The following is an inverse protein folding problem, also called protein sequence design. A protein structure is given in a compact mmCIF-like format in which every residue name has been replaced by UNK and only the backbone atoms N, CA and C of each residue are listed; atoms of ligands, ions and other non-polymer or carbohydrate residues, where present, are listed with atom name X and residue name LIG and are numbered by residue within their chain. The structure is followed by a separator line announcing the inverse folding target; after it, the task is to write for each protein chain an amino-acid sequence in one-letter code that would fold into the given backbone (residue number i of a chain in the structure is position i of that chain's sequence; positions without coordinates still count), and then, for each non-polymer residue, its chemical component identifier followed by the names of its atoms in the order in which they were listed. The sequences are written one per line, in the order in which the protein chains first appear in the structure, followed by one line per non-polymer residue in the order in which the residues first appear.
data_IF_536029221941
#
_entry.id   IF_536029221941
#
_cell.length_a   1.000
_cell.length_b   1.000
_cell.length_c   1.000
_cell.angle_alpha   90.00
_cell.angle_beta   90.00
_cell.angle_gamma   90.00
#
_symmetry.space_group_name_H-M   'P 1'
#
loop_
_entity.id
_entity.type
_entity.pdbx_description
1 polymer ?
#
# COMPACT_ATOMS: atom_id res chain seq x y z
N UNK A 1 24.99 4.50 12.62
CA UNK A 1 24.45 5.69 11.53
C UNK A 1 23.09 5.15 11.55
N UNK A 2 22.15 6.35 11.65
CA UNK A 2 20.54 5.58 11.50
C UNK A 2 20.21 7.04 9.98
N UNK A 3 18.88 5.68 9.60
CA UNK A 3 18.71 6.64 8.00
C UNK A 3 17.44 6.97 8.88
N UNK A 4 16.96 8.56 7.92
CA UNK A 4 15.58 8.96 7.96
C UNK A 4 14.55 8.04 7.54
N UNK A 5 13.50 7.25 8.56
CA UNK A 5 12.47 6.22 8.58
C UNK A 5 11.37 6.40 7.37
N UNK A 6 10.75 7.85 7.21
CA UNK A 6 10.08 8.50 6.38
C UNK A 6 10.18 8.82 4.96
N UNK A 7 11.63 8.95 4.78
CA UNK A 7 12.10 8.85 3.92
C UNK A 7 12.62 7.10 2.89
N UNK A 8 12.71 6.11 4.18
CA UNK A 8 12.66 4.94 3.74
C UNK A 8 11.06 4.33 3.10
N UNK A 9 9.95 4.81 3.96
CA UNK A 9 8.64 4.14 3.51
C UNK A 9 8.34 4.98 2.13
N UNK A 10 8.41 6.49 1.88
CA UNK A 10 8.74 7.06 0.65
C UNK A 10 9.01 6.23 -0.63
N UNK A 11 10.64 5.89 -0.13
CA UNK A 11 11.27 4.91 -1.18
C UNK A 11 10.61 3.74 -1.76
N UNK A 12 9.95 3.47 -0.79
CA UNK A 12 9.64 1.70 -0.91
C UNK A 12 8.61 1.99 -1.75
N UNK A 13 7.39 2.95 -1.42
CA UNK A 13 6.15 2.91 -2.54
C UNK A 13 6.65 3.41 -3.43
N UNK A 14 6.89 4.34 -3.67
CA UNK A 14 8.22 4.87 -4.92
C UNK A 14 8.51 3.75 -5.83
N UNK A 15 9.66 2.88 -5.01
CA UNK A 15 9.81 1.76 -5.94
C UNK A 15 8.79 0.78 -6.33
N UNK A 16 7.80 0.72 -5.52
CA UNK A 16 6.55 -0.46 -6.27
C UNK A 16 5.99 0.52 -7.42
N UNK A 17 5.33 1.29 -7.06
CA UNK A 17 4.98 2.40 -8.22
C UNK A 17 5.45 2.65 -9.47
N UNK A 18 6.98 2.30 -9.52
CA UNK A 18 7.85 2.62 -10.82
C UNK A 18 8.09 1.62 -11.23
N UNK A 19 8.02 0.41 -10.75
CA UNK A 19 8.60 -0.82 -10.85
C UNK A 19 7.78 -1.77 -11.13
N UNK A 20 6.28 -1.76 -10.70
CA UNK A 20 5.24 -2.07 -10.82
C UNK A 20 4.85 -3.32 -9.87
N UNK A 21 5.71 -4.02 -9.49
CA UNK A 21 6.22 -5.01 -8.40
C UNK A 21 7.79 -4.78 -7.39
N UNK A 22 7.17 -5.67 -6.49
CA UNK A 22 8.51 -5.84 -4.95
C UNK A 22 8.23 -7.50 -4.66
N UNK A 23 9.28 -8.07 -4.31
CA UNK A 23 9.75 -8.96 -3.93
C UNK A 23 9.97 -9.21 -2.70
N UNK A 24 9.67 -9.66 -1.47
CA UNK A 24 10.40 -9.67 -0.13
C UNK A 24 11.43 -10.39 0.28
N UNK A 25 11.05 -11.88 -0.49
CA UNK A 25 12.12 -12.98 -0.15
C UNK A 25 12.31 -13.22 -1.58
N UNK A 26 13.03 -14.27 -2.05
CA UNK A 26 13.58 -15.56 -3.23
C UNK A 26 12.23 -16.33 -3.18
N UNK A 27 11.35 -16.82 -2.42
CA UNK A 27 10.20 -17.37 -2.50
C UNK A 27 9.19 -17.29 -2.50
N UNK A 28 9.15 -15.65 -1.65
CA UNK A 28 7.91 -14.84 -1.55
C UNK A 28 7.11 -14.86 -3.40
N UNK A 29 5.88 -14.16 -2.81
CA UNK A 29 4.86 -13.61 -4.09
C UNK A 29 5.65 -12.43 -4.59
N UNK A 30 4.80 -12.16 -5.15
CA UNK A 30 5.10 -10.58 -6.29
C UNK A 30 4.07 -9.83 -5.11
N UNK A 31 4.29 -8.98 -4.80
CA UNK A 31 3.62 -7.72 -4.38
C UNK A 31 3.62 -6.72 -5.31
N UNK A 32 2.19 -6.60 -6.58
CA UNK A 32 2.27 -6.20 -7.74
C UNK A 32 0.88 -4.95 -7.22
N UNK A 33 1.44 -3.74 -8.15
CA UNK A 33 0.95 -2.30 -7.64
C UNK A 33 -0.30 -2.33 -8.43
N UNK A 34 -0.96 -2.96 -9.27
CA UNK A 34 -2.16 -3.43 -9.83
C UNK A 34 -3.04 -4.07 -8.75
N UNK A 35 -2.28 -4.85 -7.68
CA UNK A 35 -3.23 -5.03 -6.20
C UNK A 35 -4.12 -4.04 -6.25
N UNK A 36 -3.30 -3.19 -5.87
CA UNK A 36 -3.52 -1.55 -5.12
C UNK A 36 -5.00 -0.98 -5.94
N UNK A 37 -4.90 -0.87 -7.06
CA UNK A 37 -5.60 -0.25 -8.22
C UNK A 37 -7.00 -1.53 -8.39
N UNK A 38 -6.75 -2.76 -8.25
CA UNK A 38 -7.73 -3.69 -8.15
C UNK A 38 -8.56 -3.50 -6.83
N UNK A 39 -8.10 -3.00 -5.83
CA UNK A 39 -8.64 -3.09 -4.52
C UNK A 39 -9.25 -1.89 -4.26
N UNK A 40 -8.93 -0.77 -5.09
CA UNK A 40 -9.65 0.65 -4.88
C UNK A 40 -11.09 0.56 -5.81
N UNK A 41 -10.95 -0.42 -7.23
CA UNK A 41 -11.99 0.18 -7.81
C UNK A 41 -12.76 -0.79 -7.68
N UNK A 42 -12.75 -1.82 -6.85
CA UNK A 42 -13.46 -2.47 -6.11
C UNK A 42 -14.50 -2.35 -5.44
N UNK A 43 -13.73 -1.29 -4.07
CA UNK A 43 -14.61 -0.74 -3.12
C UNK A 43 -15.03 0.59 -3.71
N UNK A 44 -14.81 0.99 -4.44
CA UNK A 44 -15.65 2.03 -4.97
C UNK A 44 -16.70 1.62 -5.81
N UNK A 45 -16.81 0.44 -6.77
CA UNK A 45 -18.00 -0.31 -7.41
C UNK A 45 -19.15 -0.71 -6.45
N UNK A 46 -18.15 -1.41 -5.06
CA UNK A 46 -19.37 -1.96 -3.83
C UNK A 46 -20.00 -0.48 -3.02
N UNK A 47 -19.21 0.77 -3.22
CA UNK A 47 -19.96 1.83 -2.79
C UNK A 47 -21.29 2.28 -3.19
N UNK A 48 -21.81 1.82 -4.13
CA UNK A 48 -23.03 2.15 -4.67
C UNK A 48 -23.96 1.02 -4.38
N UNK A 49 -23.88 -0.04 -3.95
CA UNK A 49 -24.83 -1.07 -3.41
C UNK A 49 -24.50 -0.69 -1.84
N UNK A 50 -23.71 -0.47 -1.13
CA UNK A 50 -23.95 -0.60 0.53
C UNK A 50 -22.79 1.16 0.39
N UNK A 51 -23.05 1.81 1.35
CA UNK A 51 -22.59 3.17 1.52
C UNK A 51 -21.03 2.78 2.03
N UNK A 52 -20.44 1.90 2.97
CA UNK A 52 -19.12 1.60 3.55
C UNK A 52 -17.89 1.60 2.24
N UNK A 53 -17.25 2.07 2.62
CA UNK A 53 -16.28 1.31 1.55
C UNK A 53 -15.35 0.88 2.86
N UNK A 54 -14.33 -0.48 2.17
CA UNK A 54 -13.59 -0.54 3.19
C UNK A 54 -12.22 -0.12 3.13
N UNK A 55 -11.79 0.45 2.14
CA UNK A 55 -10.46 1.37 2.69
C UNK A 55 -11.58 2.65 2.35
N UNK A 56 -12.19 3.33 3.18
CA UNK A 56 -12.43 5.03 3.30
C UNK A 56 -11.47 5.68 2.84
N UNK A 57 -10.10 6.20 3.53
CA UNK A 57 -8.95 6.53 3.39
C UNK A 57 -7.97 6.47 1.82
N UNK A 58 -8.24 5.54 1.40
CA UNK A 58 -7.76 5.23 0.11
C UNK A 58 -8.42 5.68 -0.88
N UNK A 59 -7.55 7.06 -1.78
CA UNK A 59 -8.20 8.16 -2.88
C UNK A 59 -7.13 7.72 -4.05
N UNK A 60 -7.83 8.27 -5.52
CA UNK A 60 -7.16 7.91 -6.44
C UNK A 60 -5.87 8.90 -6.51
N UNK A 61 -5.67 9.92 -5.33
CA UNK A 61 -4.23 10.28 -5.00
C UNK A 61 -3.09 9.34 -4.26
N UNK A 62 -3.42 8.54 -3.74
CA UNK A 62 -2.38 7.60 -3.26
C UNK A 62 -2.04 7.02 -4.61
N UNK A 63 -2.97 6.43 -5.75
CA UNK A 63 -2.72 5.31 -6.61
C UNK A 63 -2.07 6.09 -8.29
N UNK A 64 -2.83 7.80 -8.47
CA UNK A 64 -2.21 8.53 -9.36
C UNK A 64 -1.30 9.35 -8.93
N UNK A 65 -0.42 9.21 -8.59
CA UNK A 65 0.93 9.34 -7.67
C UNK A 65 1.76 10.92 -8.69
N UNK A 66 1.02 12.06 -8.88
CA UNK A 66 2.33 13.27 -8.88
C UNK A 66 3.68 13.30 -8.49
N UNK A 67 4.46 15.00 -8.81
CA UNK A 67 5.41 14.86 -7.94
C UNK A 67 5.29 15.09 -6.83
N UNK A 68 4.14 15.75 -6.31
CA UNK A 68 4.24 16.39 -4.52
C UNK A 68 3.40 14.99 -4.13
N UNK A 69 2.57 14.39 -5.09
CA UNK A 69 2.20 13.17 -4.07
C UNK A 69 3.27 12.22 -3.25
N UNK A 70 4.31 12.30 -4.52
CA UNK A 70 5.31 11.39 -4.80
C UNK A 70 6.16 11.83 -3.61
N UNK A 71 6.46 12.69 -3.14
CA UNK A 71 6.75 13.15 -1.67
C UNK A 71 6.17 13.42 -0.18
N UNK A 72 4.82 13.08 -0.17
CA UNK A 72 4.27 12.93 0.70
C UNK A 72 4.09 12.07 1.79
N UNK A 73 4.54 12.10 2.73
CA UNK A 73 4.91 10.71 3.46
C UNK A 73 3.25 9.84 3.90
N UNK A 74 2.43 11.00 4.37
CA UNK A 74 1.13 10.63 5.27
C UNK A 74 0.23 9.18 3.61
N UNK A 75 0.24 10.28 2.82
CA UNK A 75 -0.10 8.72 1.29
C UNK A 75 0.67 8.02 1.34
N UNK A 76 2.16 7.75 1.55
CA UNK A 76 3.13 6.91 1.06
C UNK A 76 2.16 5.25 2.46
N UNK A 77 2.74 5.97 3.71
CA UNK A 77 2.33 5.39 5.02
C UNK A 77 1.10 4.70 4.49
N UNK A 78 0.04 5.44 3.73
CA UNK A 78 -1.52 4.90 3.92
C UNK A 78 -1.71 3.93 3.10
N UNK A 79 -0.75 3.85 1.78
CA UNK A 79 -0.80 2.17 0.89
C UNK A 79 -0.10 1.54 1.78
N UNK A 80 0.91 2.08 2.45
CA UNK A 80 1.66 0.86 3.44
C UNK A 80 1.14 0.05 4.46
N UNK A 81 0.09 0.78 5.36
CA UNK A 81 -0.45 0.77 6.58
C UNK A 81 -1.50 -0.34 6.54
N UNK A 82 -1.99 -0.77 5.33
CA UNK A 82 -2.96 -2.02 5.38
C UNK A 82 -2.17 -3.38 5.57
N UNK A 83 -1.01 -3.36 4.83
CA UNK A 83 0.27 -4.55 4.12
C UNK A 83 0.72 -4.83 5.68
N UNK A 84 1.25 -3.69 6.40
CA UNK A 84 1.58 -4.01 8.26
C UNK A 84 0.62 -4.44 8.92
N UNK A 85 -0.64 -4.34 8.89
CA UNK A 85 -2.10 -5.03 9.82
C UNK A 85 -2.08 -6.10 9.29
N UNK A 86 -1.56 -6.41 8.13
CA UNK A 86 -1.46 -7.96 7.73
C UNK A 86 -0.72 -8.63 8.43
N UNK A 87 0.64 -8.01 8.45
CA UNK A 87 1.69 -8.58 8.44
C UNK A 87 1.83 -8.87 9.92
N UNK A 88 1.34 -7.93 10.85
CA UNK A 88 1.20 -8.32 12.01
C UNK A 88 0.18 -9.51 12.51
N UNK A 89 -1.19 -9.69 11.71
CA UNK A 89 -2.05 -10.77 12.25
C UNK A 89 -1.87 -11.82 11.68
N UNK A 90 -0.42 -12.26 10.66
CA UNK A 90 0.29 -13.04 10.18
C UNK A 90 1.13 -13.95 11.15
N UNK A 91 2.11 -12.94 11.59
CA UNK A 91 3.03 -13.12 12.86
C UNK A 91 2.37 -13.81 13.92
N UNK A 92 1.52 -13.15 14.59
CA UNK A 92 0.78 -13.59 15.82
C UNK A 92 0.23 -14.93 15.05
N UNK A 93 -0.25 -16.02 14.09
CA UNK A 93 -0.43 -17.18 13.36
C UNK A 93 0.16 -17.55 13.74
N UNK A 94 1.56 -17.41 13.34
CA UNK A 94 2.93 -18.37 13.04
C UNK A 94 3.73 -18.55 14.55
N UNK A 95 3.46 -17.74 15.77
CA UNK A 95 3.78 -17.96 17.14
C UNK A 95 2.92 -18.73 18.17
N UNK A 96 2.16 -19.01 17.59
CA UNK A 96 1.19 -20.14 18.01
C UNK A 96 0.96 -21.47 17.46
#
# INVERSE_FOLDING_TARGET
MFSDAPHLIKNVRNRLLNKKSLKVSPDGQYIRWSYYQDVYDNDCKRSFDSPTRVCPKITLRHLDVDGFSKMNVKLATQVLEENLIWLNCWEEQVEN
#
